data_IF_361500125805
#
_entry.id   IF_361500125805
#
_cell.length_a   1.000
_cell.length_b   1.000
_cell.length_c   1.000
_cell.angle_alpha   90.00
_cell.angle_beta   90.00
_cell.angle_gamma   90.00
#
_symmetry.space_group_name_H-M   'P 1'
#
loop_
_entity.id
_entity.type
_entity.pdbx_description
1 polymer ?
#
# COMPACT_ATOMS: atom_id res chain seq x y z
N UNK A 1 -3.47 8.29 0.90
CA UNK A 1 -4.93 7.37 1.80
C UNK A 1 -5.79 6.76 1.23
N UNK A 2 -5.89 7.09 -0.24
CA UNK A 2 -7.43 6.84 -1.22
C UNK A 2 -6.75 5.31 -1.96
N UNK A 3 -5.87 4.95 -2.11
CA UNK A 3 -4.51 4.04 -2.42
C UNK A 3 -5.07 2.84 -1.65
N UNK A 4 -4.51 3.51 -0.38
CA UNK A 4 -4.44 2.09 0.79
C UNK A 4 -5.83 2.03 1.37
N UNK A 5 -7.07 2.60 1.26
CA UNK A 5 -8.37 2.29 1.29
C UNK A 5 -9.45 0.98 0.30
N UNK A 6 -8.89 1.66 -0.81
CA UNK A 6 -9.05 0.76 -1.91
C UNK A 6 -7.93 -0.63 -2.22
N UNK A 7 -6.51 -0.34 -2.04
CA UNK A 7 -6.16 -1.41 -1.38
C UNK A 7 -6.59 -2.80 -0.33
N UNK A 8 -7.08 -2.01 0.95
CA UNK A 8 -7.53 -3.12 1.59
C UNK A 8 -8.95 -3.54 1.37
N UNK A 9 -9.74 -2.83 0.60
CA UNK A 9 -10.69 -3.08 0.20
C UNK A 9 -11.10 -4.36 -0.66
N UNK A 10 -9.59 -4.05 -1.84
CA UNK A 10 -9.36 -5.15 -2.79
C UNK A 10 -9.12 -6.51 -2.29
N UNK A 11 -7.99 -6.42 -1.27
CA UNK A 11 -7.53 -7.53 -0.34
C UNK A 11 -8.71 -8.49 0.28
N UNK A 12 -9.23 -7.67 0.63
CA UNK A 12 -10.39 -8.33 1.59
C UNK A 12 -11.32 -8.90 0.48
N UNK A 13 -11.90 -8.50 -0.17
CA UNK A 13 -12.71 -8.95 -1.31
C UNK A 13 -12.25 -9.85 -2.09
N UNK A 14 -10.98 -10.49 -2.44
CA UNK A 14 -10.28 -11.33 -3.05
C UNK A 14 -10.00 -12.52 -1.25
N UNK A 15 -10.44 -11.87 -0.34
CA UNK A 15 -10.89 -13.02 0.67
C UNK A 15 -8.80 -13.59 1.36
N UNK A 16 -8.49 -12.35 1.11
CA UNK A 16 -6.62 -12.38 1.75
C UNK A 16 -7.14 -12.45 3.21
N UNK A 17 -5.60 -13.16 4.02
CA UNK A 17 -5.84 -13.25 4.83
C UNK A 17 -4.58 -12.89 5.88
N UNK A 18 -3.56 -12.64 5.12
CA UNK A 18 -2.36 -11.83 5.58
C UNK A 18 -1.89 -11.45 5.00
N UNK A 19 -2.28 -9.84 4.59
CA UNK A 19 -1.66 -8.85 3.99
C UNK A 19 -0.49 -8.03 4.68
N UNK A 20 0.21 -7.96 3.42
CA UNK A 20 1.44 -6.97 3.79
C UNK A 20 1.49 -5.89 2.80
N UNK A 21 1.70 -4.66 3.67
CA UNK A 21 1.49 -3.60 2.93
C UNK A 21 2.56 -2.70 3.30
N UNK A 22 3.81 -2.33 2.33
CA UNK A 22 4.95 -1.54 2.20
C UNK A 22 4.46 0.16 1.80
N UNK A 23 5.18 0.92 2.59
CA UNK A 23 4.59 1.94 2.41
C UNK A 23 5.87 3.33 2.46
N UNK A 24 5.91 4.00 1.73
CA UNK A 24 7.27 4.85 1.83
C UNK A 24 6.79 6.21 2.81
N UNK A 25 5.54 6.64 2.98
CA UNK A 25 5.15 7.62 3.96
C UNK A 25 5.13 7.21 5.62
N UNK A 26 6.01 7.09 6.46
CA UNK A 26 5.83 6.69 7.95
C UNK A 26 5.10 7.73 8.37
N UNK A 27 4.14 9.17 8.30
CA UNK A 27 3.71 10.13 8.51
C UNK A 27 1.74 8.85 8.76
N UNK A 28 2.20 7.94 7.16
CA UNK A 28 0.75 7.44 7.11
C UNK A 28 0.69 6.43 7.78
N UNK A 29 1.70 5.58 7.88
CA UNK A 29 1.46 4.50 8.66
C UNK A 29 1.38 4.80 10.18
N UNK A 30 1.88 5.53 10.96
CA UNK A 30 2.03 5.86 12.03
C UNK A 30 0.34 6.65 12.65
N UNK A 31 -0.54 6.99 11.28
CA UNK A 31 -1.78 7.43 11.10
C UNK A 31 -2.74 5.79 11.32
N UNK A 32 -2.04 5.00 10.63
CA UNK A 32 -3.08 3.56 10.45
C UNK A 32 -2.72 3.23 11.85
N UNK A 33 -1.81 3.23 12.39
CA UNK A 33 -1.34 2.61 13.78
C UNK A 33 -1.97 3.34 15.26
N UNK A 34 -1.77 4.37 15.13
CA UNK A 34 -2.00 5.36 16.10
C UNK A 34 -3.66 5.18 16.39
N UNK A 35 -4.14 5.30 17.82
CA UNK A 35 -5.17 5.48 18.32
C UNK A 35 -5.55 7.56 17.75
N UNK A 36 -4.36 8.32 18.00
CA UNK A 36 -4.97 9.86 17.34
C UNK A 36 -4.98 10.06 15.92
N UNK A 37 -5.82 10.87 15.44
CA UNK A 37 -6.18 11.88 14.48
C UNK A 37 -4.43 12.31 13.94
N UNK A 38 -4.25 11.93 13.14
CA UNK A 38 -3.22 13.15 12.37
C UNK A 38 -3.81 13.84 11.28
N UNK A 39 -3.73 14.90 11.49
CA UNK A 39 -4.12 16.33 10.44
C UNK A 39 -5.52 16.04 10.46
N UNK A 40 -6.34 17.01 10.27
CA UNK A 40 -8.16 17.19 10.20
C UNK A 40 -8.58 16.67 8.47
N UNK A 41 -7.02 16.71 7.70
CA UNK A 41 -7.41 16.02 6.41
C UNK A 41 -7.32 14.51 6.34
N UNK A 42 -8.85 13.79 5.86
CA UNK A 42 -8.08 12.17 5.17
C UNK A 42 -8.66 12.20 6.58
N UNK A 43 -9.23 12.20 7.76
CA UNK A 43 -9.73 11.68 9.05
C UNK A 43 -10.95 10.50 8.81
N UNK A 44 -11.87 10.24 7.58
CA UNK A 44 -12.73 9.84 7.50
C UNK A 44 -12.09 8.44 6.96
N UNK A 45 -11.21 8.72 5.76
CA UNK A 45 -10.69 7.78 5.21
C UNK A 45 -9.55 7.10 6.25
N UNK A 46 -9.07 7.27 6.85
CA UNK A 46 -7.99 7.12 7.94
C UNK A 46 -8.52 6.08 8.99
N UNK A 47 -10.04 6.56 9.19
CA UNK A 47 -11.21 5.84 9.99
C UNK A 47 -11.66 4.43 9.82
N UNK A 48 -12.05 4.62 8.24
CA UNK A 48 -12.39 3.67 7.38
C UNK A 48 -11.00 2.28 7.62
N UNK A 49 -10.04 3.12 6.80
CA UNK A 49 -9.35 1.93 7.15
C UNK A 49 -8.47 1.27 8.42
N UNK A 50 -8.88 1.77 9.45
CA UNK A 50 -8.47 1.47 10.53
C UNK A 50 -9.11 0.18 10.94
N UNK A 51 -10.63 0.81 11.04
CA UNK A 51 -11.46 -0.46 11.08
C UNK A 51 -11.65 -1.78 10.11
N UNK A 52 -11.21 -1.54 8.93
CA UNK A 52 -10.89 -2.67 7.96
C UNK A 52 -9.33 -3.55 8.86
N UNK A 53 -8.59 -2.78 9.13
CA UNK A 53 -7.54 -3.15 9.45
C UNK A 53 -7.56 -3.85 11.08
N UNK A 54 -8.55 -2.99 11.76
CA UNK A 54 -8.88 -3.86 12.77
C UNK A 54 -10.08 -4.82 13.11
N UNK A 55 -10.32 -5.75 11.60
CA UNK A 55 -11.50 -6.98 11.80
C UNK A 55 -10.71 -7.93 11.88
N UNK A 56 -11.12 -8.94 12.92
CA UNK A 56 -10.57 -10.19 13.13
C UNK A 56 -10.39 -10.95 12.55
N UNK A 57 -10.59 -11.10 11.09
CA UNK A 57 -11.02 -12.01 10.10
C UNK A 57 -9.42 -11.85 9.56
N UNK A 58 -8.60 -11.15 9.37
CA UNK A 58 -7.33 -10.99 9.01
C UNK A 58 -5.90 -10.20 9.50
N UNK A 59 -4.76 -10.41 9.06
CA UNK A 59 -3.97 -10.26 9.90
C UNK A 59 -3.02 -8.66 8.46
N UNK A 60 -2.46 -7.47 9.28
CA UNK A 60 -2.46 -6.99 8.43
C UNK A 60 -1.16 -6.13 8.96
N UNK A 61 0.16 -6.13 8.37
CA UNK A 61 1.57 -5.83 8.72
C UNK A 61 1.92 -4.92 7.75
N UNK A 62 2.63 -3.90 8.61
CA UNK A 62 2.77 -2.65 7.42
C UNK A 62 4.75 -3.00 7.47
N UNK A 63 5.32 -2.34 6.57
CA UNK A 63 6.55 -2.18 6.14
C UNK A 63 6.37 -0.66 5.85
N UNK A 64 7.88 -0.18 6.65
CA UNK A 64 8.67 1.21 5.96
C UNK A 64 9.34 0.67 4.58
N UNK A 65 9.44 1.26 3.53
CA UNK A 65 10.32 1.15 2.48
C UNK A 65 10.77 2.80 2.00
N UNK A 66 11.96 2.65 1.94
CA UNK A 66 12.46 4.51 1.17
C UNK A 66 11.39 4.45 -0.01
N UNK A 67 11.54 5.27 -0.27
CA UNK A 67 10.69 6.04 -1.70
C UNK A 67 11.26 5.45 -3.21
N UNK A 68 12.83 5.05 -3.03
CA UNK A 68 13.45 4.69 -3.82
C UNK A 68 13.31 3.15 -4.06
N UNK A 69 12.79 2.28 -3.42
CA UNK A 69 11.71 1.16 -3.02
C UNK A 69 10.26 0.64 -3.40
N UNK A 70 9.91 1.86 -3.23
CA UNK A 70 8.35 1.76 -3.47
C UNK A 70 8.51 2.24 -5.13
N UNK A 71 9.01 2.15 -5.84
CA UNK A 71 9.32 2.35 -7.41
C UNK A 71 8.05 1.84 -7.93
N UNK A 72 6.96 0.33 -7.98
CA UNK A 72 6.14 -0.32 -8.46
C UNK A 72 5.37 0.59 -7.78
N UNK A 73 4.80 0.95 -6.83
CA UNK A 73 3.62 1.61 -6.74
C UNK A 73 3.72 3.00 -7.08
N UNK A 74 5.05 3.85 -7.32
CA UNK A 74 4.88 4.96 -8.38
C UNK A 74 4.81 4.73 -9.66
N UNK A 75 5.10 3.46 -10.18
CA UNK A 75 5.37 3.11 -11.52
C UNK A 75 3.63 3.19 -11.90
N UNK A 76 3.11 2.30 -10.79
CA UNK A 76 1.41 2.33 -11.21
C UNK A 76 0.88 3.23 -10.73
N UNK A 77 0.99 4.27 -9.66
CA UNK A 77 0.71 5.75 -9.46
C UNK A 77 0.47 6.26 -11.33
N UNK A 78 1.78 6.72 -11.69
CA UNK A 78 1.97 7.27 -13.14
C UNK A 78 1.51 6.74 -14.43
N UNK A 79 1.35 5.52 -14.20
CA UNK A 79 0.71 4.94 -15.01
C UNK A 79 -1.28 5.15 -15.13
N UNK A 80 -1.43 5.15 -13.87
CA UNK A 80 -3.32 5.46 -13.10
C UNK A 80 -3.59 6.78 -13.84
N UNK A 81 -2.70 8.00 -14.01
CA UNK A 81 -2.39 9.35 -14.59
C UNK A 81 -3.23 9.20 -15.75
N UNK A 82 -2.67 8.70 -16.96
CA UNK A 82 -3.50 8.18 -18.24
C UNK A 82 -4.64 7.14 -18.44
N UNK A 83 -4.91 6.54 -17.33
CA UNK A 83 -6.47 5.67 -17.75
C UNK A 83 -7.59 6.58 -16.72
N UNK A 84 -8.60 6.02 -17.48
CA UNK A 84 -10.05 6.47 -17.39
C UNK A 84 -10.79 5.44 -16.43
N UNK A 85 -10.35 4.56 -16.23
CA UNK A 85 -10.96 3.78 -14.83
C UNK A 85 -10.62 3.92 -13.59
N UNK A 86 -11.79 3.91 -12.87
CA UNK A 86 -11.36 3.44 -11.39
C UNK A 86 -10.90 2.90 -10.63
N UNK A 87 -10.03 1.35 -10.97
CA UNK A 87 -9.17 0.88 -10.38
C UNK A 87 -8.92 -0.31 -12.08
N UNK A 88 -7.71 -0.76 -11.57
CA UNK A 88 -7.11 -1.82 -12.81
C UNK A 88 -6.74 -3.09 -11.96
N UNK A 89 -6.77 -4.04 -12.25
CA UNK A 89 -5.46 -5.61 -11.77
C UNK A 89 -5.05 -5.62 -12.87
N UNK A 90 -3.79 -5.59 -13.08
CA UNK A 90 -3.12 -5.76 -13.81
C UNK A 90 -2.45 -7.50 -13.14
N UNK A 91 -2.55 -8.25 -13.79
CA UNK A 91 -2.38 -10.17 -13.54
C UNK A 91 -1.22 -10.38 -14.36
N UNK A 92 -0.85 -10.14 -15.04
CA UNK A 92 0.90 -10.05 -15.71
C UNK A 92 1.54 -8.81 -15.79
N UNK A 93 2.41 -7.97 -15.05
CA UNK A 93 3.13 -7.46 -14.89
C UNK A 93 3.91 -6.83 -16.50
N UNK A 94 3.32 -5.63 -17.03
CA UNK A 94 4.21 -5.50 -17.92
C UNK A 94 6.15 -5.31 -17.42
N UNK A 95 6.45 -5.20 -18.63
CA UNK A 95 7.95 -5.58 -18.89
C UNK A 95 8.71 -4.38 -17.46
N UNK A 96 8.44 -3.40 -17.81
CA UNK A 96 9.24 -2.70 -17.19
C UNK A 96 8.77 -2.53 -15.38
N UNK A 97 7.51 -3.05 -15.03
CA UNK A 97 6.79 -3.60 -13.56
C UNK A 97 8.00 -4.71 -12.97
N UNK A 98 7.72 -5.75 -14.19
CA UNK A 98 8.41 -7.06 -13.90
C UNK A 98 10.37 -6.67 -13.62
N UNK A 99 10.73 -5.41 -14.62
CA UNK A 99 12.32 -5.66 -13.92
C UNK A 99 12.32 -4.89 -12.46
N UNK A 100 11.20 -3.59 -12.10
CA UNK A 100 11.19 -3.34 -10.84
C UNK A 100 11.51 -4.20 -9.75
N UNK A 101 10.12 -5.11 -9.69
CA UNK A 101 9.25 -5.69 -9.12
C UNK A 101 10.86 -7.27 -8.96
N UNK A 102 11.27 -7.14 -10.01
CA UNK A 102 13.06 -8.62 -9.92
C UNK A 102 13.83 -7.77 -8.99
N UNK A 103 13.95 -6.76 -9.34
CA UNK A 103 14.66 -5.43 -8.33
C UNK A 103 14.67 -5.28 -7.05
N UNK A 104 13.67 -5.57 -6.61
CA UNK A 104 13.03 -5.74 -5.09
C UNK A 104 12.90 -7.44 -4.81
N UNK A 105 13.12 -8.29 -5.20
CA UNK A 105 13.21 -9.76 -4.85
C UNK A 105 14.80 -9.93 -4.76
N UNK A 106 15.92 -9.28 -5.47
CA UNK A 106 16.91 -9.62 -5.54
C UNK A 106 17.42 -8.85 -4.17
N UNK A 107 17.10 -8.19 -3.44
CA UNK A 107 17.03 -7.44 -2.43
C UNK A 107 18.41 -6.12 -2.41
N UNK A 108 17.87 -5.53 -3.94
CA UNK A 108 18.88 -4.55 -4.42
C UNK A 108 18.04 -3.05 -3.94
N UNK A 109 16.52 -3.20 -3.22
CA UNK A 109 15.78 -2.50 -2.87
C UNK A 109 16.41 -2.13 -1.56
N UNK A 110 16.90 -0.91 -0.92
CA UNK A 110 17.23 -0.86 0.04
C UNK A 110 16.42 -1.09 1.56
N UNK A 111 16.86 -1.15 2.36
CA UNK A 111 16.10 -2.44 4.10
C UNK A 111 14.94 -1.49 4.01
N UNK A 112 14.01 -2.75 4.50
CA UNK A 112 12.93 -2.90 4.91
C UNK A 112 13.08 -2.38 6.10
N UNK A 113 12.56 -1.37 7.22
CA UNK A 113 12.91 -1.07 8.42
C UNK A 113 11.73 -1.53 9.24
N UNK A 114 11.18 -2.51 9.79
CA UNK A 114 10.72 -2.62 10.38
C UNK A 114 10.62 -2.42 11.79
N UNK A 115 9.82 -0.89 12.28
CA UNK A 115 9.74 -0.36 13.39
C UNK A 115 8.89 -0.69 14.30
#
# INVERSE_FOLDING_TARGET
>A
MKAMETGLDLAKRMGIRHLMIQMDSLSCIYSLQSSEPYGKECVHIVHQCRDLIKNNNWEVTFFHCYREGNRAADWLANQGVVQDTRVQMIQVPPLELSCILHEDLDGVSWPLVSS
#
